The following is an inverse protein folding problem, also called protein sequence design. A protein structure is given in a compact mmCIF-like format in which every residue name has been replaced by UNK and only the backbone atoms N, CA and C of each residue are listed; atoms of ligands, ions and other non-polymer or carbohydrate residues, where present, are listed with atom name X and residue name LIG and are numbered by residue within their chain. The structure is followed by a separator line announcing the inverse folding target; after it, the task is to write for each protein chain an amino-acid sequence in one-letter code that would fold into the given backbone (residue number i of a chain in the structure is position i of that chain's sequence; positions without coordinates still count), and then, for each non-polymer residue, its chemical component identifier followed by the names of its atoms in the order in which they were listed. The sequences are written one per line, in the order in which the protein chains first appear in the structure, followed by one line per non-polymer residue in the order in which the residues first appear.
data_IF_254260015455
#
_entry.id   IF_254260015455
#
_cell.length_a   1.000
_cell.length_b   1.000
_cell.length_c   1.000
_cell.angle_alpha   90.00
_cell.angle_beta   90.00
_cell.angle_gamma   90.00
#
_symmetry.space_group_name_H-M   'P 1'
#
loop_
_entity.id
_entity.type
_entity.pdbx_description
1 polymer ?
#
# COMPACT_ATOMS: atom_id res chain seq x y z
N UNK A 1 -8.31 8.01 -2.30
CA UNK A 1 -7.85 6.09 -1.83
C UNK A 1 -9.23 5.78 -1.06
N UNK A 2 -10.03 6.68 -0.03
CA UNK A 2 -11.22 5.95 0.09
C UNK A 2 -12.30 5.40 -0.18
N UNK A 3 -12.28 5.41 -1.49
CA UNK A 3 -13.40 4.15 -2.31
C UNK A 3 -12.35 3.51 -3.18
N UNK A 4 -11.45 3.19 -2.57
CA UNK A 4 -10.41 2.48 -3.26
C UNK A 4 -10.84 0.73 -3.02
N UNK A 5 -11.31 -0.10 -3.83
CA UNK A 5 -11.08 -1.68 -3.91
C UNK A 5 -9.65 -2.03 -3.03
N UNK A 6 -9.51 -2.94 -2.32
CA UNK A 6 -8.29 -3.82 -2.18
C UNK A 6 -7.84 -3.94 -3.55
N UNK A 7 -8.18 -4.45 -5.05
CA UNK A 7 -7.64 -4.20 -6.12
C UNK A 7 -7.16 -2.70 -6.57
N UNK A 8 -7.52 -1.94 -6.28
CA UNK A 8 -7.17 -0.37 -6.52
C UNK A 8 -5.99 -0.04 -5.61
N UNK A 9 -5.88 -0.60 -4.21
CA UNK A 9 -4.52 -0.09 -3.43
C UNK A 9 -3.50 -0.95 -3.70
N UNK A 10 -3.97 -2.14 -4.07
CA UNK A 10 -2.43 -3.17 -4.59
C UNK A 10 -2.03 -2.86 -6.25
N UNK A 11 -3.15 -2.25 -6.91
CA UNK A 11 -2.55 -1.85 -8.15
C UNK A 11 -1.65 -0.04 -8.04
N UNK A 12 -1.84 0.67 -7.02
CA UNK A 12 -1.56 1.49 -6.64
C UNK A 12 -0.26 1.48 -5.99
N UNK A 13 0.10 0.86 -5.44
CA UNK A 13 1.07 0.08 -4.39
C UNK A 13 2.33 -0.42 -5.62
N UNK A 14 1.50 -1.44 -6.38
CA UNK A 14 2.40 -1.72 -7.45
C UNK A 14 3.27 -0.51 -8.78
N UNK A 15 2.20 0.35 -8.47
CA UNK A 15 2.70 1.88 -9.56
C UNK A 15 3.64 2.48 -8.80
N UNK A 16 3.56 2.50 -7.60
CA UNK A 16 4.40 3.78 -6.86
C UNK A 16 6.13 3.03 -6.62
N UNK A 17 6.05 1.48 -6.60
CA UNK A 17 7.33 0.59 -6.66
C UNK A 17 8.04 0.57 -7.58
N UNK A 18 7.29 0.85 -8.98
CA UNK A 18 8.27 1.06 -10.43
C UNK A 18 8.80 2.50 -10.63
N UNK A 19 7.53 3.35 -9.96
CA UNK A 19 7.60 5.12 -10.25
C UNK A 19 8.87 5.29 -9.29
N UNK A 20 9.13 4.51 -8.28
CA UNK A 20 10.28 4.61 -6.94
C UNK A 20 11.37 4.23 -7.22
N UNK A 21 11.29 3.12 -7.99
CA UNK A 21 12.42 2.36 -8.11
C UNK A 21 12.29 1.38 -6.43
N UNK A 22 11.12 1.22 -5.88
CA UNK A 22 11.67 0.47 -4.49
C UNK A 22 11.40 -0.85 -4.28
N UNK A 23 12.45 -1.24 -3.25
CA UNK A 23 12.73 -3.17 -3.71
C UNK A 23 10.75 -3.86 -3.61
N UNK A 24 11.05 -4.62 -3.42
CA UNK A 24 10.06 -6.14 -3.89
C UNK A 24 9.20 -5.56 -2.21
N UNK A 25 8.28 -4.76 -1.90
CA UNK A 25 7.17 -4.48 -1.17
C UNK A 25 5.97 -5.71 -0.93
N UNK A 26 6.00 -6.97 -0.35
CA UNK A 26 4.61 -7.85 0.24
C UNK A 26 3.68 -6.99 -0.58
N UNK A 27 2.73 -7.63 -1.62
CA UNK A 27 1.60 -7.12 -1.59
C UNK A 27 0.59 -7.71 -0.82
N UNK A 28 0.74 -8.51 0.11
CA UNK A 28 -0.24 -9.05 1.22
C UNK A 28 -0.47 -8.15 2.08
N UNK A 29 0.85 -7.41 2.08
CA UNK A 29 0.57 -6.62 3.43
C UNK A 29 0.07 -5.43 3.17
N UNK A 30 -0.67 -5.16 1.71
CA UNK A 30 -1.33 -4.12 1.72
C UNK A 30 -2.65 -4.46 0.82
N UNK A 31 -3.12 -6.07 1.20
CA UNK A 31 -4.44 -6.05 1.03
C UNK A 31 -5.76 -5.78 1.86
N UNK A 32 -5.65 -3.99 1.66
CA UNK A 32 -7.02 -3.47 2.32
C UNK A 32 -7.23 -2.69 1.47
N UNK A 33 -8.84 -2.21 1.87
CA UNK A 33 -9.42 -0.96 1.15
C UNK A 33 -8.43 0.27 1.19
N UNK A 34 -8.56 1.18 0.27
CA UNK A 34 -8.31 2.14 0.86
C UNK A 34 -8.84 3.35 1.78
N UNK A 35 -9.93 3.18 2.33
CA UNK A 35 -10.82 3.39 3.43
C UNK A 35 -9.50 3.24 4.73
N UNK A 36 -9.01 2.04 4.58
CA UNK A 36 -8.00 1.32 6.33
C UNK A 36 -6.83 2.06 5.75
N UNK A 37 -6.15 2.41 4.34
CA UNK A 37 -5.49 2.52 3.65
C UNK A 37 -4.87 4.06 4.16
N UNK A 38 -6.04 5.01 4.34
CA UNK A 38 -6.01 6.41 4.61
C UNK A 38 -6.15 6.27 6.15
N UNK A 39 -6.85 5.46 6.73
CA UNK A 39 -6.44 5.22 8.21
C UNK A 39 -5.39 5.30 8.89
N UNK A 40 -4.24 4.39 8.46
CA UNK A 40 -2.84 3.83 8.33
C UNK A 40 -1.97 5.36 9.44
N UNK A 41 -2.18 5.05 9.89
CA UNK A 41 -0.45 5.65 10.48
C UNK A 41 0.59 5.73 9.47
N UNK A 42 1.42 6.62 9.93
CA UNK A 42 2.75 6.19 9.21
C UNK A 42 3.93 5.29 10.22
N UNK A 43 3.88 4.96 10.94
CA UNK A 43 3.84 4.16 11.64
C UNK A 43 3.25 2.15 11.59
N UNK A 44 2.14 2.10 11.43
CA UNK A 44 1.57 1.21 10.43
C UNK A 44 1.47 0.89 9.23
N UNK A 45 1.88 1.72 8.48
CA UNK A 45 2.40 1.55 7.05
C UNK A 45 3.59 0.95 6.73
N UNK A 46 4.73 1.61 7.64
CA UNK A 46 6.05 0.70 8.01
C UNK A 46 6.15 -0.26 8.08
N UNK A 47 5.24 -0.84 9.25
CA UNK A 47 5.77 -1.91 9.43
C UNK A 47 4.67 -2.98 8.45
N UNK A 48 3.80 -2.51 7.27
CA UNK A 48 3.56 -3.32 6.55
C UNK A 48 4.42 -3.06 5.01
N UNK A 49 5.54 -2.44 5.33
CA UNK A 49 6.34 -2.25 4.29
C UNK A 49 7.99 -2.06 5.22
N UNK A 50 8.46 -3.24 5.71
CA UNK A 50 9.85 -2.74 6.61
C UNK A 50 10.91 -3.20 5.21
N UNK A 51 11.27 -1.59 4.83
CA UNK A 51 11.98 -1.75 3.90
C UNK A 51 12.58 -0.45 4.10
#
# INVERSE_FOLDING_TARGET
PRRWSAADVAAWVQWARRQLQLPSVALDSFNIDGATLASLSEEEFCQRAPQ
#
